data_IF_501061471996
#
_entry.id   IF_501061471996
#
_cell.length_a   1.000
_cell.length_b   1.000
_cell.length_c   1.000
_cell.angle_alpha   90.00
_cell.angle_beta   90.00
_cell.angle_gamma   90.00
#
_symmetry.space_group_name_H-M   'P 1'
#
loop_
_entity.id
_entity.type
_entity.pdbx_description
1 polymer ?
#
# COMPACT_ATOMS: atom_id res chain seq x y z
N UNK A 1 -16.30 -56.81 -25.12
CA UNK A 1 -17.80 -56.52 -24.60
C UNK A 1 -17.67 -55.76 -23.53
N UNK A 2 -16.75 -54.33 -24.10
CA UNK A 2 -18.08 -52.88 -23.71
C UNK A 2 -17.44 -52.28 -22.23
N UNK A 3 -17.27 -51.58 -22.11
CA UNK A 3 -17.42 -50.67 -21.32
C UNK A 3 -16.77 -50.84 -19.85
N UNK A 4 -16.25 -50.43 -19.14
CA UNK A 4 -16.66 -49.20 -17.98
C UNK A 4 -15.05 -48.44 -17.53
N UNK A 5 -15.11 -47.61 -18.39
CA UNK A 5 -15.47 -45.95 -18.55
C UNK A 5 -15.65 -45.72 -17.03
N UNK A 6 -14.84 -44.51 -16.83
CA UNK A 6 -14.08 -42.98 -15.84
C UNK A 6 -13.93 -43.33 -14.83
N UNK A 7 -12.48 -43.49 -14.52
CA UNK A 7 -11.95 -42.97 -13.64
C UNK A 7 -12.08 -41.32 -13.52
N UNK A 8 -13.62 -41.07 -12.84
CA UNK A 8 -13.77 -39.58 -12.47
C UNK A 8 -12.37 -39.14 -12.13
N UNK A 9 -11.36 -38.08 -12.85
CA UNK A 9 -10.83 -37.61 -12.08
C UNK A 9 -11.14 -36.31 -11.91
N UNK A 10 -11.71 -36.47 -11.09
CA UNK A 10 -12.30 -34.72 -10.13
C UNK A 10 -11.50 -34.17 -9.80
N UNK A 11 -10.51 -33.13 -10.26
CA UNK A 11 -9.53 -32.18 -10.08
C UNK A 11 -10.57 -31.40 -8.98
N UNK A 12 -10.28 -31.36 -7.62
CA UNK A 12 -11.31 -31.00 -6.36
C UNK A 12 -10.16 -29.47 -6.38
N UNK A 13 -10.94 -28.98 -6.77
CA UNK A 13 -10.50 -27.37 -6.52
C UNK A 13 -10.93 -26.73 -5.68
N UNK A 14 -10.96 -27.50 -4.18
CA UNK A 14 -11.49 -27.05 -2.89
C UNK A 14 -9.94 -26.95 -1.64
N UNK A 15 -9.19 -27.25 -1.96
CA UNK A 15 -8.06 -27.14 -0.61
C UNK A 15 -6.81 -26.38 -1.54
N UNK A 16 -6.63 -25.40 -2.51
CA UNK A 16 -5.70 -24.33 -2.13
C UNK A 16 -6.27 -23.62 -1.27
N UNK A 17 -6.23 -23.49 0.00
CA UNK A 17 -5.86 -22.25 1.15
C UNK A 17 -4.32 -21.56 0.79
N UNK A 18 -5.11 -20.58 -0.21
CA UNK A 18 -3.56 -19.22 -0.63
C UNK A 18 -3.97 -18.54 0.65
N UNK A 19 -2.64 -18.90 1.45
CA UNK A 19 -2.32 -18.03 2.11
C UNK A 19 -1.77 -16.73 1.61
N UNK A 20 -2.00 -15.83 1.65
CA UNK A 20 -2.13 -14.44 1.55
C UNK A 20 -1.15 -13.85 2.82
N UNK A 21 -0.22 -14.29 2.92
CA UNK A 21 1.47 -13.58 3.67
C UNK A 21 1.34 -11.97 3.01
N UNK A 22 0.43 -11.25 4.13
CA UNK A 22 0.55 -9.87 3.87
C UNK A 22 2.15 -9.26 3.88
N UNK A 23 2.66 -8.85 2.98
CA UNK A 23 3.91 -8.27 3.05
C UNK A 23 3.29 -6.94 4.29
N UNK A 24 4.32 -6.85 5.50
CA UNK A 24 4.13 -5.87 6.08
C UNK A 24 5.10 -4.60 5.35
N UNK A 25 4.17 -3.63 4.95
CA UNK A 25 4.61 -2.51 4.82
C UNK A 25 5.44 -1.97 5.91
N UNK A 26 6.63 -1.81 5.67
CA UNK A 26 7.72 -1.09 6.44
C UNK A 26 8.10 -0.16 5.59
N UNK A 27 7.79 1.13 5.62
CA UNK A 27 7.96 2.46 4.84
C UNK A 27 9.51 2.77 4.83
N UNK A 28 10.26 2.85 4.15
CA UNK A 28 11.66 3.33 3.76
C UNK A 28 11.34 4.85 4.22
N UNK A 29 13.01 5.14 4.77
CA UNK A 29 13.09 6.68 5.12
C UNK A 29 12.94 6.90 4.12
N UNK A 30 12.33 8.26 4.27
CA UNK A 30 12.16 10.06 3.17
C UNK A 30 12.84 10.36 2.11
N UNK A 31 12.94 10.53 1.08
CA UNK A 31 14.25 10.88 0.29
C UNK A 31 13.93 12.30 -0.18
N UNK A 32 14.57 13.36 0.59
CA UNK A 32 13.91 14.95 0.62
C UNK A 32 14.63 15.27 -1.13
N UNK A 33 15.64 14.70 -1.11
CA UNK A 33 16.05 15.23 -2.87
C UNK A 33 15.13 14.79 -4.02
N UNK A 34 14.22 13.18 -3.84
CA UNK A 34 13.56 12.75 -4.79
C UNK A 34 12.79 12.22 -4.10
N UNK A 35 11.62 13.30 -3.79
CA UNK A 35 10.57 12.59 -3.14
C UNK A 35 9.28 11.71 -4.25
N UNK A 36 9.54 12.17 -5.67
CA UNK A 36 8.50 11.53 -6.53
C UNK A 36 9.30 10.00 -6.66
N UNK A 37 10.58 9.80 -6.88
CA UNK A 37 10.60 8.56 -6.66
C UNK A 37 10.43 7.66 -5.52
N UNK A 38 10.57 8.13 -4.01
CA UNK A 38 10.19 7.82 -2.97
C UNK A 38 8.68 7.33 -3.00
N UNK A 39 7.66 8.13 -3.49
CA UNK A 39 5.85 8.21 -3.67
C UNK A 39 6.28 6.46 -4.47
N UNK A 40 6.83 6.62 -5.90
CA UNK A 40 6.43 5.48 -6.72
C UNK A 40 7.36 4.26 -5.72
N UNK A 41 7.84 4.30 -4.90
CA UNK A 41 8.63 2.85 -4.19
C UNK A 41 7.60 2.34 -3.57
N UNK A 42 6.64 3.56 -2.59
CA UNK A 42 5.66 3.60 -1.42
C UNK A 42 4.35 2.70 -2.26
N UNK A 43 3.89 3.28 -3.15
CA UNK A 43 2.93 2.91 -4.01
C UNK A 43 2.55 1.67 -4.33
N UNK A 44 4.39 1.28 -4.86
CA UNK A 44 4.08 -0.47 -5.23
C UNK A 44 4.18 -0.99 -4.13
N UNK A 45 4.95 -0.89 -3.13
CA UNK A 45 4.65 -1.65 -1.50
C UNK A 45 3.18 -1.41 -1.39
N UNK A 46 2.18 -0.50 -1.29
CA UNK A 46 0.77 -0.25 -1.42
C UNK A 46 0.29 -1.26 -1.82
N UNK A 47 0.20 -1.36 -3.29
CA UNK A 47 -0.34 -2.24 -4.35
C UNK A 47 -0.28 -3.96 -3.84
N UNK A 48 1.30 -3.97 -3.63
CA UNK A 48 1.44 -5.41 -2.91
C UNK A 48 1.34 -5.72 -2.50
N UNK A 49 0.65 -5.21 -0.92
CA UNK A 49 0.33 -5.05 0.16
C UNK A 49 -1.03 -4.96 0.30
N UNK A 50 -2.24 -5.03 -0.88
CA UNK A 50 -3.60 -4.56 -1.01
C UNK A 50 -4.08 -3.48 -0.30
N UNK A 51 -3.03 -2.25 0.49
CA UNK A 51 -3.30 -1.46 0.95
C UNK A 51 -3.97 0.31 -0.02
N UNK A 52 -5.36 0.04 -0.35
CA UNK A 52 -6.17 0.88 -0.98
C UNK A 52 -6.62 2.17 0.15
N UNK A 53 -7.17 1.71 1.06
CA UNK A 53 -7.49 2.40 2.25
C UNK A 53 -6.48 4.27 2.26
N UNK A 54 -7.06 5.19 1.97
CA UNK A 54 -6.57 6.06 1.87
C UNK A 54 -5.94 6.54 3.38
N UNK A 55 -7.01 6.23 4.66
CA UNK A 55 -6.04 7.05 5.56
C UNK A 55 -4.77 6.41 5.67
N UNK A 56 -5.24 4.47 5.31
CA UNK A 56 -3.82 3.72 5.64
C UNK A 56 -2.92 4.31 5.19
N UNK A 57 -2.60 4.74 4.13
CA UNK A 57 -2.00 5.90 3.08
C UNK A 57 -0.79 6.75 3.48
N UNK A 58 -2.21 7.28 4.42
CA UNK A 58 -1.69 8.73 4.92
C UNK A 58 -1.33 8.57 6.35
N UNK A 59 -1.38 7.39 7.09
CA UNK A 59 -0.66 6.91 7.99
C UNK A 59 0.61 6.32 7.91
N UNK A 60 0.88 5.71 7.00
CA UNK A 60 2.10 4.88 6.56
C UNK A 60 3.42 6.24 6.44
N UNK A 61 2.75 7.18 5.38
CA UNK A 61 3.43 8.42 4.79
C UNK A 61 3.70 9.49 6.24
N UNK A 62 2.81 9.35 6.75
CA UNK A 62 3.08 10.07 8.11
C UNK A 62 4.57 9.35 8.57
N UNK A 63 4.13 8.16 9.38
CA UNK A 63 5.26 7.43 9.68
C UNK A 63 6.43 7.26 9.25
N UNK A 64 6.18 7.19 8.07
CA UNK A 64 7.95 7.08 7.36
C UNK A 64 8.53 8.68 7.10
N UNK A 65 7.85 10.12 7.47
CA UNK A 65 8.63 11.35 7.44
C UNK A 65 9.75 11.44 8.81
N UNK A 66 10.64 12.53 8.33
CA UNK A 66 11.31 12.80 9.57
C UNK A 66 10.33 14.05 10.17
N UNK A 67 11.16 14.38 11.63
CA UNK A 67 10.48 15.61 12.57
C UNK A 67 10.67 16.95 11.38
N UNK A 68 11.95 17.21 11.10
CA UNK A 68 11.41 18.07 9.77
C UNK A 68 10.70 17.94 9.00
N UNK A 69 10.56 17.11 8.22
CA UNK A 69 9.31 17.25 7.09
C UNK A 69 7.99 17.13 7.64
N UNK A 70 7.61 16.54 8.87
CA UNK A 70 6.73 16.86 9.59
C UNK A 70 6.35 17.99 10.39
N UNK A 71 6.94 19.14 10.54
CA UNK A 71 7.10 20.12 10.86
C UNK A 71 6.61 21.36 9.59
N UNK A 72 6.95 20.66 8.28
CA UNK A 72 6.67 21.84 7.34
C UNK A 72 5.20 21.21 6.74
N UNK A 73 4.02 20.12 7.23
CA UNK A 73 3.31 19.49 6.42
C UNK A 73 2.08 19.68 8.14
N UNK A 74 3.05 20.31 9.25
CA UNK A 74 2.25 19.86 10.31
C UNK A 74 0.99 20.79 9.95
N UNK A 75 0.75 21.85 9.53
CA UNK A 75 -0.80 22.48 9.31
C UNK A 75 -1.53 21.27 8.33
N UNK A 76 -1.66 20.34 7.84
CA UNK A 76 -2.00 19.43 7.30
C UNK A 76 -2.48 18.62 8.25
N UNK A 77 -1.49 18.37 9.36
CA UNK A 77 -1.64 17.30 9.87
C UNK A 77 -2.50 17.77 10.81
N UNK A 78 -2.28 18.63 11.28
CA UNK A 78 -3.63 19.64 12.62
C UNK A 78 -4.88 19.52 11.98
N UNK A 79 -5.32 20.23 10.33
CA UNK A 79 -6.20 20.74 9.81
C UNK A 79 -6.15 19.34 8.63
N UNK A 80 -6.23 17.84 9.28
CA UNK A 80 -6.69 16.95 7.57
C UNK A 80 -7.48 16.74 7.58
N UNK A 81 -7.57 17.26 5.37
CA UNK A 81 -8.91 17.24 4.72
C UNK A 81 -9.87 15.82 5.05
N UNK A 82 -11.03 16.03 4.78
CA UNK A 82 -12.10 14.84 5.01
C UNK A 82 -11.96 13.60 4.07
N UNK A 83 -11.35 13.88 3.32
CA UNK A 83 -11.19 13.16 2.02
C UNK A 83 -10.16 13.38 1.07
N UNK A 84 -8.92 12.99 0.64
CA UNK A 84 -7.88 12.60 -0.16
C UNK A 84 -6.72 13.22 0.70
N UNK A 85 -6.47 12.57 2.04
CA UNK A 85 -5.29 12.57 3.44
C UNK A 85 -4.32 12.73 2.33
N UNK A 86 -4.07 11.29 1.95
CA UNK A 86 -3.15 11.07 0.96
C UNK A 86 -2.36 11.67 0.14
N UNK A 87 -3.88 12.36 -0.91
CA UNK A 87 -3.05 13.54 -2.01
C UNK A 87 -2.67 14.61 -1.63
N UNK A 88 -3.86 15.05 -0.66
CA UNK A 88 -3.31 16.33 -0.36
C UNK A 88 -1.48 16.25 0.04
N UNK A 89 -1.82 15.22 1.52
CA UNK A 89 -0.05 15.18 1.79
C UNK A 89 1.07 14.41 0.61
N UNK A 90 0.86 13.96 -0.24
CA UNK A 90 1.74 13.64 -1.24
C UNK A 90 1.96 15.16 -2.31
N UNK A 91 0.59 15.65 -2.51
CA UNK A 91 0.86 17.15 -3.34
C UNK A 91 1.63 18.34 -2.28
N UNK A 92 1.65 18.39 -1.09
CA UNK A 92 2.14 19.37 -0.62
C UNK A 92 3.83 18.66 -0.39
N UNK A 93 4.49 17.19 -0.37
CA UNK A 93 5.47 17.23 -0.33
C UNK A 93 6.28 16.84 -1.95
N UNK A 94 5.59 17.22 -2.71
CA UNK A 94 6.23 17.12 -4.23
C UNK A 94 6.26 18.41 -5.15
N UNK A 95 5.45 19.33 -4.49
CA UNK A 95 5.36 20.67 -4.89
C UNK A 95 7.14 21.80 -4.56
N UNK A 96 7.27 21.26 -4.32
CA UNK A 96 8.98 21.65 -3.59
C UNK A 96 10.30 20.94 -4.17
#
# INVERSE_FOLDING_TARGET
>A
MATNSDASFTFNLRDTNIEIHKVAVKPPAFWRNKPKLWFFQLEAQFSNSGISNDTTKYNIVVAALDENVLDFVVDILSHPPHDDKYETLKNALLNR
#
